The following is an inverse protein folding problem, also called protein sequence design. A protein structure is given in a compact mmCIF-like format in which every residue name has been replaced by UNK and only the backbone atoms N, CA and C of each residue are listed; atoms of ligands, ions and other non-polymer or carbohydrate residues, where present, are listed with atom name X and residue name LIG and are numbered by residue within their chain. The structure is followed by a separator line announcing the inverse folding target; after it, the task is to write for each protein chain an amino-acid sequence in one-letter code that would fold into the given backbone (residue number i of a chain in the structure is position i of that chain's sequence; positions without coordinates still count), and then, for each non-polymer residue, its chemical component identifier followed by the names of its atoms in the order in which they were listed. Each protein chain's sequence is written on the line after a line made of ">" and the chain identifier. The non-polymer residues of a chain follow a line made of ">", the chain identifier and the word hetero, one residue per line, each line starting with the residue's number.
data_IF_148275824102
#
_entry.id   IF_148275824102
#
_cell.length_a   1.000
_cell.length_b   1.000
_cell.length_c   1.000
_cell.angle_alpha   90.00
_cell.angle_beta   90.00
_cell.angle_gamma   90.00
#
_symmetry.space_group_name_H-M   'P 1'
#
loop_
_entity.id
_entity.type
_entity.pdbx_description
1 polymer ?
#
# COMPACT_ATOMS: atom_id res chain seq x y z
N UNK A 1 -44.08 6.89 9.95
CA UNK A 1 -44.47 7.91 10.32
C UNK A 1 -43.46 9.59 9.50
N UNK A 2 -43.59 10.43 9.45
CA UNK A 2 -42.78 11.66 9.12
C UNK A 2 -42.96 12.37 9.72
N UNK A 3 -41.57 12.92 9.93
CA UNK A 3 -41.27 14.17 11.62
C UNK A 3 -40.62 15.08 10.24
N UNK A 4 -40.80 16.12 10.42
CA UNK A 4 -40.66 17.12 9.23
C UNK A 4 -39.78 18.92 10.25
N UNK A 5 -39.03 19.01 9.97
CA UNK A 5 -38.13 20.46 10.37
C UNK A 5 -38.26 20.96 9.09
N UNK A 6 -38.84 22.17 8.90
CA UNK A 6 -39.16 23.21 8.12
C UNK A 6 -37.70 24.01 7.55
N UNK A 7 -36.84 23.80 8.57
CA UNK A 7 -35.75 24.79 8.96
C UNK A 7 -34.71 23.50 8.76
N UNK A 8 -33.38 24.03 9.13
CA UNK A 8 -32.68 23.31 9.51
C UNK A 8 -32.33 23.18 10.79
N UNK A 9 -31.79 21.72 11.55
CA UNK A 9 -31.62 21.38 12.52
C UNK A 9 -30.59 20.68 12.73
N UNK A 10 -30.34 20.72 14.33
CA UNK A 10 -29.55 20.25 15.40
C UNK A 10 -29.66 19.26 16.10
N UNK A 11 -29.50 18.13 15.89
CA UNK A 11 -29.37 17.32 16.87
C UNK A 11 -28.26 17.25 18.08
N UNK A 12 -28.63 17.58 19.10
CA UNK A 12 -27.45 17.89 20.25
C UNK A 12 -27.60 16.15 21.33
N UNK A 13 -28.48 15.42 21.09
CA UNK A 13 -29.01 14.41 22.07
C UNK A 13 -29.20 12.90 20.89
N UNK A 14 -29.91 12.06 21.19
CA UNK A 14 -30.25 10.69 20.31
C UNK A 14 -31.68 11.40 19.83
N UNK A 15 -31.94 11.12 18.19
CA UNK A 15 -32.05 10.77 17.34
C UNK A 15 -32.46 9.51 16.80
N UNK A 16 -33.90 9.10 17.29
CA UNK A 16 -34.32 7.70 17.33
C UNK A 16 -35.25 7.60 16.03
N UNK A 17 -34.92 6.15 14.75
CA UNK A 17 -35.86 6.37 13.99
C UNK A 17 -36.40 4.89 13.64
N UNK A 18 -37.46 4.41 14.52
CA UNK A 18 -38.17 3.27 14.94
C UNK A 18 -39.84 3.12 14.32
N UNK A 19 -39.68 1.84 14.29
CA UNK A 19 -41.53 1.79 13.73
C UNK A 19 -42.02 0.90 14.52
N UNK A 20 -43.69 0.75 14.91
CA UNK A 20 -44.15 0.34 15.85
C UNK A 20 -45.44 -0.65 15.23
N UNK A 21 -45.24 -0.68 13.25
CA UNK A 21 -46.64 -1.36 13.29
C UNK A 21 -45.82 -1.75 11.46
N UNK A 22 -44.63 -2.25 11.32
CA UNK A 22 -43.83 -2.39 10.27
C UNK A 22 -43.74 -1.17 9.11
N UNK A 23 -44.51 0.02 9.18
CA UNK A 23 -44.30 1.06 8.34
C UNK A 23 -42.90 2.10 8.36
N UNK A 24 -42.93 2.74 6.88
CA UNK A 24 -41.40 3.39 6.98
C UNK A 24 -41.48 4.51 7.69
N UNK A 25 -40.32 4.79 8.17
CA UNK A 25 -40.55 5.91 9.33
C UNK A 25 -39.01 7.30 8.45
N UNK A 26 -39.95 8.05 8.34
CA UNK A 26 -39.13 9.45 7.52
C UNK A 26 -39.10 10.72 8.84
N UNK A 27 -37.36 11.00 8.83
CA UNK A 27 -37.36 12.53 9.11
C UNK A 27 -36.68 13.43 7.50
N UNK A 28 -37.59 14.09 8.11
CA UNK A 28 -37.43 15.30 6.86
C UNK A 28 -36.91 17.03 7.44
N UNK A 29 -35.88 16.92 6.43
CA UNK A 29 -35.73 19.03 6.44
C UNK A 29 -35.83 19.74 5.15
N UNK A 30 -36.70 20.21 5.60
CA UNK A 30 -37.32 21.07 4.34
C UNK A 30 -36.25 22.17 3.80
N UNK A 31 -35.66 22.76 4.06
CA UNK A 31 -34.62 23.51 3.66
C UNK A 31 -33.80 23.42 4.70
N UNK A 32 -32.53 23.95 4.41
CA UNK A 32 -31.46 23.95 5.34
C UNK A 32 -30.60 22.25 6.01
N UNK A 33 -29.48 22.77 6.93
CA UNK A 33 -29.04 20.97 6.66
C UNK A 33 -29.53 20.49 7.90
N UNK A 34 -29.50 18.97 7.69
CA UNK A 34 -29.38 18.18 9.11
C UNK A 34 -27.97 18.21 10.07
N UNK A 35 -27.49 18.41 10.98
CA UNK A 35 -26.53 18.45 11.73
C UNK A 35 -26.81 17.21 12.76
N UNK A 36 -25.65 16.19 12.95
CA UNK A 36 -25.89 15.82 14.14
C UNK A 36 -24.21 16.19 14.88
N UNK A 37 -24.96 17.02 15.75
CA UNK A 37 -23.24 17.44 16.73
C UNK A 37 -22.32 16.49 17.41
N UNK A 38 -21.55 17.06 17.66
CA UNK A 38 -20.64 16.24 18.78
C UNK A 38 -21.38 15.60 19.86
N UNK A 39 -21.11 14.07 20.28
CA UNK A 39 -21.58 13.49 21.07
C UNK A 39 -22.82 13.27 21.44
N UNK A 40 -23.88 13.68 19.71
CA UNK A 40 -24.94 13.25 19.54
C UNK A 40 -25.08 12.25 18.87
N UNK A 41 -26.05 11.13 18.76
CA UNK A 41 -26.47 10.13 18.09
C UNK A 41 -27.46 10.05 17.41
N UNK A 42 -27.65 9.71 15.87
CA UNK A 42 -28.55 9.43 14.98
C UNK A 42 -28.82 7.94 15.02
N UNK A 43 -29.82 7.26 15.05
CA UNK A 43 -29.95 5.63 15.38
C UNK A 43 -31.07 5.77 14.60
N UNK A 44 -30.89 4.65 13.36
CA UNK A 44 -31.96 3.85 12.44
C UNK A 44 -31.96 2.36 13.32
N UNK A 45 -33.39 2.20 13.67
CA UNK A 45 -33.61 0.40 14.14
C UNK A 45 -34.83 -0.06 13.50
N UNK A 46 -34.70 -1.37 13.68
CA UNK A 46 -35.62 -1.87 12.54
C UNK A 46 -37.23 -1.68 13.35
N UNK A 47 -37.30 -1.80 14.76
CA UNK A 47 -38.63 -1.79 15.42
C UNK A 47 -39.39 -2.96 14.93
N UNK A 48 -40.82 -3.20 14.37
CA UNK A 48 -41.38 -3.70 13.86
C UNK A 48 -41.45 -3.96 12.37
N UNK A 49 -40.29 -2.96 11.96
CA UNK A 49 -40.04 -3.52 10.22
C UNK A 49 -40.22 -1.87 9.46
N UNK A 50 -40.24 -2.45 8.35
CA UNK A 50 -39.83 -0.86 7.37
C UNK A 50 -38.50 -0.26 7.31
N UNK A 51 -38.59 0.51 6.08
CA UNK A 51 -37.72 1.23 5.38
C UNK A 51 -37.48 2.52 6.64
N UNK A 52 -36.01 3.03 6.60
CA UNK A 52 -36.15 4.15 7.79
C UNK A 52 -35.48 5.38 6.65
N UNK A 53 -36.42 6.38 6.17
CA UNK A 53 -35.77 7.23 5.19
C UNK A 53 -35.02 8.70 5.97
N UNK A 54 -33.87 9.09 5.92
CA UNK A 54 -33.72 10.92 6.18
C UNK A 54 -33.93 11.56 4.74
N UNK A 55 -34.49 12.34 5.01
CA UNK A 55 -34.73 13.65 3.58
C UNK A 55 -33.94 14.91 3.90
N UNK A 56 -32.83 14.87 3.85
CA UNK A 56 -31.71 15.95 4.44
C UNK A 56 -30.44 15.84 3.89
N UNK A 57 -29.50 17.01 3.44
CA UNK A 57 -28.23 16.81 3.51
C UNK A 57 -28.01 16.49 4.75
N UNK A 58 -26.74 15.93 5.33
CA UNK A 58 -26.64 15.78 6.14
C UNK A 58 -24.68 15.66 6.61
N UNK A 59 -24.69 16.30 7.84
CA UNK A 59 -23.35 16.53 8.69
C UNK A 59 -23.59 15.74 9.70
N UNK A 60 -22.34 14.99 10.41
CA UNK A 60 -21.98 14.02 11.07
C UNK A 60 -20.62 14.19 11.83
N UNK A 61 -21.18 14.86 13.43
CA UNK A 61 -20.02 15.35 14.07
C UNK A 61 -19.89 13.86 15.09
N UNK A 62 -20.92 13.47 15.28
CA UNK A 62 -21.70 12.69 16.14
C UNK A 62 -21.30 11.30 15.85
N UNK A 63 -22.66 10.27 16.30
CA UNK A 63 -22.40 9.16 15.59
C UNK A 63 -23.84 8.85 15.03
N UNK A 64 -23.71 8.38 13.81
CA UNK A 64 -24.96 7.89 12.52
C UNK A 64 -24.47 5.98 12.74
N UNK A 65 -25.79 5.56 13.43
CA UNK A 65 -25.87 3.77 13.61
C UNK A 65 -26.92 3.60 12.87
N UNK A 66 -26.71 2.65 12.08
CA UNK A 66 -27.27 2.46 10.93
C UNK A 66 -27.81 0.88 11.35
N UNK A 67 -28.97 0.27 12.00
CA UNK A 67 -28.78 -0.82 12.53
C UNK A 67 -30.34 -1.08 11.34
N UNK A 68 -31.15 -0.65 10.84
CA UNK A 68 -32.24 -1.07 9.90
C UNK A 68 -31.34 -0.31 8.31
N UNK A 69 -32.17 -1.15 7.09
CA UNK A 69 -31.65 -0.19 6.03
C UNK A 69 -32.55 1.26 6.07
N UNK A 70 -31.41 1.95 5.67
CA UNK A 70 -32.14 3.69 5.24
C UNK A 70 -31.05 4.40 4.50
N UNK A 71 -32.47 5.39 4.18
CA UNK A 71 -32.25 5.87 2.48
C UNK A 71 -31.99 7.59 2.58
N UNK A 72 -31.08 8.18 2.11
CA UNK A 72 -30.91 9.59 1.81
C UNK A 72 -31.86 9.72 0.24
N UNK A 73 -33.02 9.37 0.28
CA UNK A 73 -33.44 9.28 -0.94
C UNK A 73 -33.55 10.70 -2.51
N UNK A 74 -32.99 11.90 -1.90
CA UNK A 74 -33.31 13.09 -2.61
C UNK A 74 -31.95 13.32 -3.19
N UNK A 75 -32.27 13.49 -4.96
CA UNK A 75 -31.57 13.35 -5.70
C UNK A 75 -30.23 14.82 -5.27
N UNK A 76 -28.89 14.35 -5.62
CA UNK A 76 -27.78 15.56 -5.54
C UNK A 76 -27.74 15.21 -3.46
N UNK A 77 -28.15 14.39 -3.00
CA UNK A 77 -27.89 14.59 -1.26
C UNK A 77 -26.21 14.13 -1.15
N UNK A 78 -25.91 15.69 -0.35
CA UNK A 78 -24.39 15.40 0.62
C UNK A 78 -24.60 14.85 1.78
N UNK A 79 -23.85 13.74 2.30
CA UNK A 79 -23.42 13.10 3.60
C UNK A 79 -22.15 13.51 4.02
N UNK A 80 -22.04 14.15 4.90
CA UNK A 80 -20.52 14.07 5.26
C UNK A 80 -20.47 13.67 6.80
N UNK A 81 -19.25 12.97 7.07
CA UNK A 81 -19.28 12.51 8.51
C UNK A 81 -17.45 13.02 8.50
N UNK A 82 -17.75 13.18 9.79
CA UNK A 82 -16.68 13.84 10.46
C UNK A 82 -16.40 12.90 12.03
N UNK A 83 -17.78 12.27 12.20
CA UNK A 83 -17.53 11.28 13.71
C UNK A 83 -17.66 9.92 13.33
N UNK A 84 -18.46 8.94 13.80
CA UNK A 84 -19.08 7.64 13.19
C UNK A 84 -20.40 7.28 12.15
N UNK A 85 -19.86 6.96 11.35
CA UNK A 85 -20.47 6.00 10.81
C UNK A 85 -20.76 5.03 10.87
N UNK A 86 -21.78 3.63 11.47
CA UNK A 86 -21.29 2.25 12.07
C UNK A 86 -22.75 1.66 11.05
N UNK A 87 -22.59 0.87 10.08
CA UNK A 87 -23.45 -0.08 9.54
C UNK A 87 -23.57 -1.84 10.02
N UNK A 88 -24.30 -2.12 10.73
CA UNK A 88 -24.73 -3.17 11.07
C UNK A 88 -24.64 -4.34 9.85
N UNK A 89 -24.50 -5.80 10.36
CA UNK A 89 -24.77 -6.73 9.30
C UNK A 89 -25.92 -6.94 8.22
N UNK A 90 -25.03 -7.27 6.58
CA UNK A 90 -26.77 -7.21 6.12
C UNK A 90 -27.58 -5.93 6.07
N UNK A 91 -27.22 -4.95 6.14
CA UNK A 91 -28.18 -3.74 5.75
C UNK A 91 -26.92 -2.81 5.03
N UNK A 92 -28.07 -1.75 4.21
CA UNK A 92 -27.54 -0.90 3.43
C UNK A 92 -28.02 0.16 3.79
N UNK A 93 -26.84 1.16 3.68
CA UNK A 93 -27.39 2.96 3.97
C UNK A 93 -27.46 2.97 2.37
N UNK A 94 -27.96 3.65 1.61
CA UNK A 94 -28.49 4.06 0.49
C UNK A 94 -28.55 5.69 0.64
N UNK A 95 -27.64 6.12 -0.59
CA UNK A 95 -27.64 7.68 -0.30
C UNK A 95 -27.99 8.59 -2.38
N UNK A 96 -28.39 9.02 -2.49
CA UNK A 96 -28.69 9.35 -4.06
C UNK A 96 -28.10 10.70 -3.63
N UNK A 97 -26.93 10.25 -3.73
CA UNK A 97 -25.66 11.87 -3.93
C UNK A 97 -24.25 10.88 -3.36
N UNK A 98 -24.03 12.06 -2.51
CA UNK A 98 -22.73 11.57 -2.09
C UNK A 98 -22.26 11.45 -1.20
N UNK A 99 -21.37 10.43 -0.60
CA UNK A 99 -20.89 10.57 0.80
C UNK A 99 -19.26 10.35 0.88
N UNK A 100 -19.26 12.13 2.00
CA UNK A 100 -17.52 12.06 2.48
C UNK A 100 -17.54 11.66 3.45
N UNK A 101 -16.07 11.31 3.91
CA UNK A 101 -15.59 10.86 5.13
C UNK A 101 -14.20 12.09 4.94
N UNK A 102 -15.03 12.61 6.03
CA UNK A 102 -13.31 14.31 6.51
C UNK A 102 -12.84 13.76 7.44
N UNK A 103 -13.42 12.92 8.70
CA UNK A 103 -12.60 13.03 9.55
C UNK A 103 -13.43 12.09 10.29
N UNK A 104 -12.90 11.10 11.74
CA UNK A 104 -13.64 9.91 12.30
C UNK A 104 -13.48 8.56 11.35
N UNK A 105 -14.62 7.95 11.56
CA UNK A 105 -14.71 6.64 10.73
C UNK A 105 -16.00 6.09 10.29
N UNK A 106 -15.88 5.35 9.66
CA UNK A 106 -16.92 4.85 8.80
C UNK A 106 -16.61 3.15 9.04
N UNK A 107 -17.65 2.48 9.62
CA UNK A 107 -17.14 1.42 10.21
C UNK A 107 -18.52 0.44 9.12
N UNK A 108 -17.73 -0.72 8.45
CA UNK A 108 -19.00 -1.53 7.82
C UNK A 108 -18.92 -3.29 7.92
N UNK A 109 -20.02 -3.52 8.93
CA UNK A 109 -19.82 -4.78 9.64
C UNK A 109 -20.35 -6.02 8.87
N UNK A 110 -19.42 -6.40 7.61
CA UNK A 110 -20.44 -6.97 6.63
C UNK A 110 -21.73 -5.95 6.13
N UNK A 111 -21.61 -5.34 5.99
CA UNK A 111 -22.57 -4.27 5.45
C UNK A 111 -22.37 -3.41 3.68
N UNK A 112 -23.37 -3.06 3.52
CA UNK A 112 -23.62 -2.31 2.56
C UNK A 112 -23.36 -0.49 2.35
N UNK A 113 -22.25 0.20 1.87
CA UNK A 113 -22.87 1.60 1.48
C UNK A 113 -22.74 2.08 0.33
N UNK A 114 -23.93 2.31 -0.28
CA UNK A 114 -24.85 2.39 -1.80
C UNK A 114 -24.92 3.66 -1.63
N UNK A 115 -24.14 4.82 -2.11
CA UNK A 115 -24.49 6.14 -2.70
C UNK A 115 -24.34 5.74 -4.42
N UNK A 116 -25.47 6.94 -4.59
CA UNK A 116 -25.30 6.84 -6.44
C UNK A 116 -23.99 7.63 -7.17
N UNK A 117 -23.26 8.59 -6.44
CA UNK A 117 -22.40 9.24 -6.09
C UNK A 117 -20.59 8.49 -6.01
N UNK A 118 -19.90 8.98 -5.86
CA UNK A 118 -18.96 8.84 -5.59
C UNK A 118 -18.89 8.49 -3.85
N UNK A 119 -17.64 7.17 -3.58
CA UNK A 119 -17.36 7.72 -1.81
C UNK A 119 -15.82 8.95 -1.77
N UNK A 120 -16.32 9.81 -0.90
CA UNK A 120 -14.64 10.49 -1.35
C UNK A 120 -14.27 10.25 0.30
N UNK A 121 -13.12 9.92 0.41
CA UNK A 121 -12.60 9.56 1.50
C UNK A 121 -11.01 10.72 1.66
N UNK A 122 -11.77 11.73 2.35
CA UNK A 122 -10.39 13.06 2.44
C UNK A 122 -9.72 13.11 3.46
N UNK A 123 -10.29 12.20 4.51
CA UNK A 123 -9.96 11.88 5.85
C UNK A 123 -10.18 10.95 6.69
N UNK A 124 -9.78 10.81 8.23
CA UNK A 124 -9.79 9.70 8.73
C UNK A 124 -10.20 8.44 8.08
N UNK A 125 -10.81 7.52 8.56
CA UNK A 125 -10.92 6.26 8.47
C UNK A 125 -12.13 5.24 7.78
N UNK A 126 -12.50 4.52 6.54
CA UNK A 126 -13.48 3.59 6.26
C UNK A 126 -12.81 2.12 6.34
N UNK A 127 -13.33 1.74 7.61
CA UNK A 127 -12.96 0.13 7.97
C UNK A 127 -14.04 -0.77 7.56
N UNK A 128 -13.31 -2.32 7.80
CA UNK A 128 -13.99 -3.01 8.15
C UNK A 128 -14.64 -4.08 6.92
N UNK A 129 -15.63 -4.96 6.91
CA UNK A 129 -15.91 -5.72 5.57
C UNK A 129 -17.46 -5.31 5.35
N UNK A 130 -17.41 -5.71 3.82
CA UNK A 130 -18.97 -5.50 3.60
C UNK A 130 -18.51 -4.87 1.67
N UNK A 131 -19.26 -3.94 1.34
CA UNK A 131 -19.55 -3.45 0.19
C UNK A 131 -19.49 -2.29 -0.25
N UNK A 132 -18.65 -1.31 -0.89
CA UNK A 132 -18.75 0.03 -1.17
C UNK A 132 -19.49 -0.08 -2.62
N UNK A 133 -20.40 0.30 -2.40
CA UNK A 133 -21.41 -0.31 -4.17
C UNK A 133 -21.24 1.08 -4.92
N UNK A 134 -20.02 1.79 -5.01
CA UNK A 134 -19.69 3.02 -5.74
C UNK A 134 -18.34 2.98 -6.16
N UNK A 135 -17.84 4.29 -6.75
CA UNK A 135 -16.21 4.74 -6.75
C UNK A 135 -15.71 5.05 -5.76
N UNK A 136 -14.78 4.88 -4.93
CA UNK A 136 -14.17 5.13 -3.43
C UNK A 136 -12.58 5.75 -4.59
N UNK A 137 -12.83 7.19 -3.50
CA UNK A 137 -11.43 7.68 -4.01
C UNK A 137 -10.63 8.19 -2.22
N UNK A 138 -9.73 7.68 -2.19
CA UNK A 138 -9.13 7.45 -0.63
C UNK A 138 -8.03 8.40 -1.04
N UNK A 139 -8.00 9.70 -0.16
CA UNK A 139 -6.92 10.46 0.51
C UNK A 139 -7.01 10.21 1.99
N UNK A 140 -7.49 8.88 2.82
CA UNK A 140 -7.94 9.07 4.48
C UNK A 140 -7.06 7.67 4.13
N UNK A 141 -7.45 6.60 5.31
CA UNK A 141 -7.45 5.59 5.68
C UNK A 141 -8.51 4.52 5.12
N UNK A 142 -7.78 3.54 4.30
CA UNK A 142 -8.53 2.54 4.16
C UNK A 142 -8.03 0.93 4.95
N UNK A 143 -9.23 0.04 5.55
CA UNK A 143 -8.70 -0.58 6.47
C UNK A 143 -9.55 -1.53 5.93
N UNK A 144 -9.37 -2.71 4.73
CA UNK A 144 -10.31 -3.66 5.00
C UNK A 144 -10.63 -4.89 6.23
N UNK A 145 -11.47 -5.31 5.76
CA UNK A 145 -11.74 -6.35 7.50
C UNK A 145 -12.10 -6.01 9.14
N UNK A 146 -12.63 -6.78 9.69
CA UNK A 146 -12.26 -6.75 10.97
C UNK A 146 -10.96 -7.55 11.53
N UNK A 147 -9.79 -7.75 10.60
CA UNK A 147 -8.62 -8.58 10.44
C UNK A 147 -8.91 -9.83 10.34
N UNK A 148 -8.36 -10.62 9.68
CA UNK A 148 -8.21 -10.53 8.45
C UNK A 148 -9.84 -10.26 7.56
N UNK A 149 -9.88 -9.93 6.77
CA UNK A 149 -11.48 -9.61 6.03
C UNK A 149 -11.32 -9.17 4.21
N UNK A 150 -12.42 -9.14 3.72
CA UNK A 150 -12.62 -8.55 1.97
C UNK A 150 -13.76 -7.35 2.34
N UNK A 151 -13.13 -6.34 1.89
CA UNK A 151 -13.84 -5.13 1.04
C UNK A 151 -14.14 -5.21 0.01
N UNK A 152 -15.59 -4.93 -1.04
CA UNK A 152 -15.53 -4.73 -1.96
C UNK A 152 -16.25 -3.11 -2.60
N UNK A 153 -15.38 -3.36 -3.62
CA UNK A 153 -15.45 -1.85 -4.50
C UNK A 153 -16.07 -2.19 -6.01
N UNK A 154 -18.04 -1.85 -6.00
CA UNK A 154 -17.90 -1.86 -7.30
C UNK A 154 -17.47 -0.75 -8.44
N UNK A 155 -17.22 0.32 -8.06
CA UNK A 155 -16.61 1.17 -8.87
C UNK A 155 -15.32 1.52 -9.24
N UNK A 156 -14.85 2.39 -9.78
CA UNK A 156 -13.19 2.11 -9.65
C UNK A 156 -12.88 2.75 -8.75
N UNK A 157 -11.16 2.60 -8.05
CA UNK A 157 -10.68 2.90 -6.62
C UNK A 157 -9.89 3.98 -7.53
N UNK A 158 -9.45 5.40 -6.46
CA UNK A 158 -8.13 5.54 -6.68
C UNK A 158 -7.59 5.96 -5.39
N UNK A 159 -6.72 5.83 -5.04
CA UNK A 159 -5.96 5.99 -4.01
C UNK A 159 -5.16 7.00 -4.47
N UNK A 160 -5.03 8.30 -3.61
CA UNK A 160 -4.90 9.34 -3.80
C UNK A 160 -2.64 9.40 -3.07
N UNK A 161 -2.50 10.30 -3.62
CA UNK A 161 -0.95 10.11 -2.79
C UNK A 161 -1.18 10.56 -1.57
N UNK A 162 -2.00 11.31 -0.55
CA UNK A 162 -2.22 11.52 0.46
C UNK A 162 -2.89 10.36 1.08
N UNK A 163 -3.54 9.15 0.49
CA UNK A 163 -3.98 8.09 1.20
C UNK A 163 -2.93 7.25 1.32
N UNK A 164 -3.63 5.72 2.62
CA UNK A 164 -3.46 4.73 2.82
C UNK A 164 -3.88 3.82 2.43
N UNK A 165 -3.56 2.41 2.35
CA UNK A 165 -4.30 1.14 2.48
C UNK A 165 -3.38 0.33 3.59
N UNK A 166 -4.34 0.17 4.76
CA UNK A 166 -3.71 -0.90 5.73
C UNK A 166 -4.23 -1.94 5.60
N UNK A 167 -3.14 -2.85 5.63
CA UNK A 167 -3.56 -4.85 5.46
C UNK A 167 -2.92 -5.30 6.49
N UNK A 168 -3.68 -6.48 6.95
CA UNK A 168 -3.40 -7.22 7.73
C UNK A 168 -3.10 -8.77 7.05
N UNK A 169 -1.99 -9.46 7.51
CA UNK A 169 -1.31 -10.71 6.75
C UNK A 169 -1.27 -11.78 7.35
N UNK A 170 -2.31 -12.76 8.33
CA UNK A 170 -2.38 -13.88 9.10
C UNK A 170 -1.78 -15.08 8.60
N UNK A 171 -1.85 -15.04 7.49
CA UNK A 171 -1.73 -16.14 6.32
C UNK A 171 -1.63 -16.34 5.02
N UNK A 172 -1.88 -17.26 3.79
CA UNK A 172 -2.04 -17.75 2.37
C UNK A 172 -3.18 -16.94 2.01
N UNK A 173 -4.41 -17.47 2.31
CA UNK A 173 -5.15 -17.24 1.93
C UNK A 173 -6.19 -16.27 2.06
N UNK A 174 -6.72 -15.37 1.05
CA UNK A 174 -7.31 -13.97 0.73
C UNK A 174 -8.61 -13.86 1.90
N UNK A 175 -8.94 -13.15 1.83
CA UNK A 175 -10.02 -13.08 2.73
C UNK A 175 -10.42 -13.41 4.16
N UNK A 176 -9.61 -14.34 4.60
CA UNK A 176 -9.50 -15.25 5.80
C UNK A 176 -8.25 -15.37 6.54
N UNK A 177 -6.88 -15.11 5.87
CA UNK A 177 -5.95 -15.42 6.47
C UNK A 177 -5.28 -13.70 5.94
N UNK A 178 -5.55 -13.22 5.25
CA UNK A 178 -4.95 -11.71 4.95
C UNK A 178 -6.17 -10.89 4.15
N UNK A 179 -6.34 -9.47 4.54
CA UNK A 179 -7.34 -8.78 3.72
C UNK A 179 -6.88 -8.79 2.52
N UNK A 180 -8.42 -8.41 1.24
CA UNK A 180 -8.38 -8.39 0.39
C UNK A 180 -9.22 -6.97 0.12
N UNK A 181 -8.91 -6.40 -1.13
CA UNK A 181 -9.42 -5.21 -1.61
C UNK A 181 -9.92 -5.37 -2.95
N UNK A 182 -11.06 -5.97 -3.15
CA UNK A 182 -11.79 -6.41 -4.59
C UNK A 182 -12.25 -5.32 -4.97
N UNK A 183 -12.44 -5.35 -6.17
CA UNK A 183 -12.21 -3.47 -6.98
C UNK A 183 -12.83 -4.21 -8.37
N UNK A 184 -14.38 -4.48 -8.41
CA UNK A 184 -14.88 -4.37 -10.03
C UNK A 184 -14.14 -3.55 -11.27
N UNK A 185 -14.12 -2.73 -10.99
CA UNK A 185 -13.36 -1.15 -11.74
C UNK A 185 -12.11 -1.22 -12.02
N UNK A 186 -11.72 -0.63 -12.48
CA UNK A 186 -9.81 0.24 -12.36
C UNK A 186 -9.42 0.90 -11.07
N UNK A 187 -8.40 0.19 -10.63
CA UNK A 187 -7.75 0.66 -9.51
C UNK A 187 -6.45 1.78 -10.24
N UNK A 188 -6.33 2.69 -9.39
CA UNK A 188 -5.06 3.38 -9.56
C UNK A 188 -4.28 4.09 -8.18
N UNK A 189 -3.21 3.79 -8.29
CA UNK A 189 -2.31 3.53 -6.70
C UNK A 189 -1.62 4.36 -6.66
N UNK A 190 -1.57 4.76 -5.60
CA UNK A 190 -0.18 6.43 -4.61
C UNK A 190 -0.83 6.24 -3.87
N UNK A 191 0.63 7.23 -3.10
CA UNK A 191 0.18 6.92 -1.66
C UNK A 191 1.21 5.47 -0.91
N UNK A 192 0.69 5.15 0.32
CA UNK A 192 0.78 4.68 1.46
C UNK A 192 0.27 3.35 1.08
N UNK A 193 0.75 2.43 1.38
CA UNK A 193 0.62 1.12 1.76
C UNK A 193 1.25 0.62 3.24
N UNK A 194 0.32 0.25 4.19
CA UNK A 194 1.02 -0.29 6.16
C UNK A 194 0.46 -2.26 5.86
N UNK A 195 1.19 -2.67 5.82
CA UNK A 195 1.21 -4.14 6.17
C UNK A 195 1.64 -4.56 6.90
N UNK A 196 0.74 -4.94 7.99
CA UNK A 196 1.04 -5.85 9.49
C UNK A 196 1.14 -6.98 9.47
N UNK A 197 1.74 -7.67 10.41
CA UNK A 197 1.56 -9.28 10.41
C UNK A 197 1.11 -9.51 11.71
N UNK A 198 -0.31 -10.50 11.77
CA UNK A 198 -0.74 -10.88 12.96
C UNK A 198 -0.19 -12.59 12.80
N UNK A 199 -0.81 -12.46 14.40
CA UNK A 199 -1.00 -13.69 15.33
C UNK A 199 0.81 -14.67 15.01
N UNK A 200 1.73 -13.71 15.33
CA UNK A 200 3.17 -13.86 15.20
C UNK A 200 3.48 -14.80 13.74
N UNK A 201 2.71 -15.05 12.18
CA UNK A 201 2.74 -15.41 11.44
C UNK A 201 4.15 -14.63 10.82
N UNK A 202 5.18 -16.07 10.43
CA UNK A 202 5.95 -15.44 9.98
C UNK A 202 6.62 -15.58 8.43
N UNK A 203 6.65 -14.97 7.69
CA UNK A 203 6.49 -15.42 5.89
C UNK A 203 7.65 -15.29 5.50
N UNK A 204 8.29 -16.31 4.22
CA UNK A 204 9.43 -16.46 3.98
C UNK A 204 9.65 -15.41 2.98
N UNK A 205 11.05 -15.65 2.46
CA UNK A 205 11.28 -15.22 1.29
C UNK A 205 10.58 -15.62 0.03
N UNK A 206 10.23 -14.31 -0.61
CA UNK A 206 9.47 -15.17 -1.83
C UNK A 206 8.03 -15.06 -1.97
N UNK A 207 7.52 -15.40 -0.91
CA UNK A 207 6.21 -15.37 -0.23
C UNK A 207 5.48 -14.18 -0.73
N UNK A 208 4.57 -14.52 -1.44
CA UNK A 208 3.36 -13.30 -1.87
C UNK A 208 1.99 -13.48 -1.36
N UNK A 209 1.00 -12.26 -1.18
CA UNK A 209 -0.29 -12.32 -0.76
C UNK A 209 -0.70 -10.96 -1.91
N UNK A 210 -1.63 -11.46 -2.61
CA UNK A 210 -2.44 -10.76 -2.88
C UNK A 210 -3.62 -9.91 -2.27
N UNK A 211 -3.32 -8.78 -1.95
CA UNK A 211 -4.31 -7.63 -0.98
C UNK A 211 -5.15 -6.76 -2.31
N UNK A 212 -4.91 -6.52 -3.31
CA UNK A 212 -5.64 -6.02 -4.26
C UNK A 212 -6.07 -6.62 -5.79
N UNK A 213 -7.41 -6.55 -5.58
CA UNK A 213 -7.88 -6.97 -7.22
C UNK A 213 -8.49 -6.30 -7.87
N UNK A 214 -8.52 -6.30 -9.70
CA UNK A 214 -9.32 -5.08 -9.99
C UNK A 214 -9.42 -4.99 -11.24
N UNK A 215 -9.86 -5.03 -12.36
CA UNK A 215 -10.53 -4.82 -14.05
C UNK A 215 -9.30 -4.20 -14.60
N UNK A 216 -8.21 -3.60 -13.98
CA UNK A 216 -6.99 -2.58 -14.60
C UNK A 216 -6.76 -2.58 -13.15
N UNK A 217 -5.02 -2.44 -12.76
CA UNK A 217 -4.17 -1.58 -12.13
C UNK A 217 -3.18 -0.46 -12.71
N UNK A 218 -2.69 0.64 -12.77
CA UNK A 218 -2.40 1.55 -13.11
C UNK A 218 -1.72 2.23 -11.37
N UNK A 219 -0.41 3.12 -11.77
CA UNK A 219 0.42 3.57 -10.87
C UNK A 219 1.04 2.85 -9.94
N UNK A 220 1.71 3.34 -8.78
CA UNK A 220 2.54 2.07 -7.34
C UNK A 220 2.07 2.71 -6.46
N UNK A 221 2.17 2.36 -5.44
CA UNK A 221 2.26 2.83 -3.97
C UNK A 221 3.61 3.40 -4.15
N UNK A 222 3.73 4.56 -3.18
CA UNK A 222 4.97 5.48 -3.15
C UNK A 222 5.51 5.35 -2.11
N UNK A 223 4.56 4.76 -0.90
CA UNK A 223 5.56 3.97 0.12
C UNK A 223 4.97 3.36 0.26
N UNK A 224 5.75 2.56 1.62
CA UNK A 224 5.15 1.35 2.24
C UNK A 224 5.71 1.44 3.79
N UNK A 225 5.41 0.35 5.01
CA UNK A 225 5.38 0.38 5.70
C UNK A 225 4.88 -0.99 6.83
N UNK A 226 5.17 -1.70 7.41
CA UNK A 226 4.89 -2.36 7.88
C UNK A 226 5.86 -3.03 9.24
N UNK A 227 5.43 -3.87 10.36
CA UNK A 227 6.18 -4.39 11.42
C UNK A 227 5.74 -5.73 11.17
N UNK A 228 7.02 -6.39 12.08
CA UNK A 228 6.44 -8.35 12.99
C UNK A 228 7.02 -9.13 11.91
N UNK A 229 8.08 -8.77 10.88
CA UNK A 229 8.97 -9.58 9.96
C UNK A 229 10.00 -9.91 11.05
N UNK A 230 10.60 -11.12 10.85
CA UNK A 230 11.92 -11.79 11.38
C UNK A 230 12.81 -10.63 10.78
N UNK A 231 14.02 -11.10 11.65
CA UNK A 231 15.06 -9.75 11.08
C UNK A 231 15.61 -9.85 9.78
N UNK A 232 15.76 -8.80 8.88
CA UNK A 232 16.34 -8.99 7.38
C UNK A 232 15.00 -9.42 6.58
N UNK A 233 13.87 -9.24 7.27
CA UNK A 233 12.86 -9.49 5.35
C UNK A 233 11.72 -8.07 5.98
N UNK A 234 11.48 -7.92 4.86
CA UNK A 234 10.62 -6.82 4.33
C UNK A 234 9.26 -6.73 3.78
N UNK A 235 8.54 -6.08 3.32
CA UNK A 235 8.01 -5.95 2.53
C UNK A 235 8.38 -5.28 1.27
N UNK A 236 8.22 -5.95 -0.44
CA UNK A 236 8.15 -5.09 -1.49
C UNK A 236 6.82 -5.29 -1.82
N UNK A 237 6.08 -4.26 -2.86
CA UNK A 237 5.22 -3.98 -3.48
C UNK A 237 4.80 -4.55 -5.03
N UNK A 238 4.47 -5.35 -5.64
CA UNK A 238 4.41 -5.93 -6.88
C UNK A 238 2.89 -5.60 -7.71
N UNK A 239 3.53 -5.18 -8.62
CA UNK A 239 1.77 -4.96 -9.40
C UNK A 239 1.64 -5.93 -10.95
N UNK A 240 0.61 -6.32 -11.28
CA UNK A 240 0.16 -7.01 -11.99
C UNK A 240 -0.97 -6.07 -12.65
N UNK A 241 -0.64 -6.43 -14.37
CA UNK A 241 -2.48 -5.19 -14.99
C UNK A 241 -2.94 -5.29 -14.18
N UNK A 242 -3.22 -7.14 -13.14
CA UNK A 242 -5.00 -6.27 -12.42
C UNK A 242 -5.05 -6.82 -10.49
N UNK A 243 -3.75 -6.70 -10.15
CA UNK A 243 -3.55 -6.94 -8.77
C UNK A 243 -2.12 -6.24 -8.11
N UNK A 244 -2.43 -5.76 -6.84
CA UNK A 244 -1.72 -5.94 -5.99
C UNK A 244 -1.09 -6.33 -5.70
N UNK A 245 0.56 -7.05 -4.88
CA UNK A 245 0.58 -8.28 -4.27
C UNK A 245 2.26 -7.68 -3.28
N UNK A 246 1.75 -7.98 -1.96
CA UNK A 246 3.34 -8.10 -1.25
C UNK A 246 3.77 -9.49 -1.35
N UNK A 247 5.08 -9.15 -1.34
CA UNK A 247 5.96 -10.07 -1.28
C UNK A 247 7.02 -9.68 0.20
N UNK A 248 7.23 -10.84 0.39
CA UNK A 248 8.21 -11.13 1.32
C UNK A 248 9.98 -10.53 0.56
N UNK A 249 10.55 -9.56 1.06
CA UNK A 249 11.60 -9.55 0.32
C UNK A 249 13.39 -8.90 1.50
N UNK A 250 13.67 -8.28 0.66
CA UNK A 250 14.95 -8.06 2.10
C UNK A 250 14.58 -6.91 2.91
N UNK A 251 15.05 -7.36 4.32
CA UNK A 251 14.32 -6.41 4.67
C UNK A 251 16.26 -5.39 5.85
N UNK A 252 15.68 -4.61 6.35
CA UNK A 252 16.92 -3.68 7.35
C UNK A 252 17.33 -4.82 8.07
N UNK A 253 19.14 -5.28 7.89
CA UNK A 253 19.82 -6.04 8.84
C UNK A 253 21.41 -5.84 8.72
N UNK A 254 21.88 -6.20 9.33
CA UNK A 254 23.63 -6.44 8.95
C UNK A 254 24.40 -7.49 8.37
N UNK A 255 25.51 -7.21 8.16
CA UNK A 255 26.36 -8.43 7.14
C UNK A 255 26.17 -9.37 8.05
N UNK A 256 26.81 -9.71 9.65
CA UNK A 256 26.92 -10.46 10.45
C UNK A 256 25.60 -10.84 11.11
N UNK A 257 24.49 -9.97 10.98
CA UNK A 257 23.02 -10.54 11.45
C UNK A 257 22.35 -11.39 10.40
N UNK A 258 22.87 -11.01 9.04
CA UNK A 258 22.63 -11.89 7.77
C UNK A 258 23.33 -13.37 7.98
N UNK A 259 23.94 -13.22 7.88
CA UNK A 259 25.00 -14.51 8.44
C UNK A 259 24.25 -15.08 9.37
N UNK A 260 24.05 -15.19 10.18
CA UNK A 260 23.23 -15.27 11.78
C UNK A 260 22.00 -16.11 11.48
N UNK A 261 21.12 -15.66 10.31
CA UNK A 261 19.78 -15.82 9.78
C UNK A 261 19.90 -16.79 8.76
N UNK A 262 20.91 -16.62 8.01
CA UNK A 262 20.77 -17.69 6.88
C UNK A 262 21.75 -18.81 7.33
N UNK A 263 22.82 -18.72 8.05
CA UNK A 263 23.68 -19.78 8.21
C UNK A 263 23.88 -20.67 9.37
N UNK A 264 24.21 -22.01 9.56
CA UNK A 264 24.70 -22.43 10.97
C UNK A 264 25.77 -21.94 11.69
N UNK A 265 26.27 -22.38 12.94
CA UNK A 265 27.42 -21.95 13.20
C UNK A 265 28.84 -22.50 12.79
N UNK A 266 28.30 -23.64 12.11
CA UNK A 266 29.19 -24.44 11.63
C UNK A 266 29.64 -24.76 10.31
N UNK A 267 27.99 -23.62 9.64
CA UNK A 267 28.29 -23.04 8.22
C UNK A 267 29.57 -21.29 7.99
N UNK A 268 29.06 -21.13 9.26
CA UNK A 268 29.36 -19.67 9.66
C UNK A 268 31.32 -19.71 10.08
N UNK A 269 31.50 -20.80 10.78
CA UNK A 269 33.27 -21.17 10.83
C UNK A 269 33.75 -21.46 9.80
N UNK A 270 33.37 -22.03 8.73
CA UNK A 270 34.11 -22.44 7.45
C UNK A 270 34.13 -20.91 6.40
N UNK A 271 35.46 -20.17 6.10
CA UNK A 271 35.62 -18.85 4.91
C UNK A 271 35.06 -19.52 4.02
N UNK A 272 35.48 -20.80 3.22
CA UNK A 272 34.71 -20.47 2.21
C UNK A 272 32.80 -20.51 2.30
N UNK A 273 32.81 -20.98 2.99
CA UNK A 273 31.27 -20.91 3.45
C UNK A 273 30.08 -19.60 3.52
N UNK A 274 30.52 -19.40 5.24
CA UNK A 274 30.57 -17.99 5.92
C UNK A 274 30.95 -16.50 6.05
N UNK A 275 32.29 -16.87 5.20
CA UNK A 275 33.61 -15.89 5.08
C UNK A 275 32.60 -14.67 3.80
N UNK A 276 33.17 -13.51 4.23
CA UNK A 276 32.50 -12.07 3.12
C UNK A 276 32.66 -12.50 1.74
N UNK A 277 33.92 -13.29 1.98
CA UNK A 277 34.44 -14.25 0.15
C UNK A 277 33.67 -15.63 -0.29
N UNK A 278 33.17 -15.92 1.17
CA UNK A 278 32.61 -17.47 0.61
C UNK A 278 31.31 -17.79 -0.91
N UNK A 279 31.36 -18.68 -1.21
CA UNK A 279 30.79 -19.10 -2.21
C UNK A 279 30.47 -20.04 -2.10
N UNK A 280 29.05 -20.49 -1.00
CA UNK A 280 28.17 -21.73 -0.81
C UNK A 280 27.69 -21.89 -2.24
N UNK A 281 27.63 -23.29 -2.30
CA UNK A 281 26.88 -23.89 -3.51
C UNK A 281 27.93 -23.93 -5.06
N UNK A 282 28.88 -22.67 -5.03
CA UNK A 282 29.88 -22.82 -6.22
C UNK A 282 29.27 -21.73 -7.15
N UNK A 283 28.25 -20.71 -6.60
CA UNK A 283 27.74 -20.01 -8.03
C UNK A 283 28.48 -18.76 -8.49
N UNK A 284 29.54 -18.45 -8.28
CA UNK A 284 30.34 -17.21 -9.02
C UNK A 284 29.73 -15.78 -8.24
N UNK A 285 28.98 -15.94 -7.23
CA UNK A 285 28.69 -14.85 -6.27
C UNK A 285 29.15 -15.21 -4.85
N UNK A 286 29.63 -14.05 -4.37
CA UNK A 286 30.06 -14.50 -3.14
C UNK A 286 29.59 -13.62 -2.07
N UNK A 287 29.19 -14.08 -0.46
CA UNK A 287 28.62 -13.39 0.59
C UNK A 287 28.21 -12.25 0.30
N UNK A 288 29.18 -11.08 0.59
CA UNK A 288 29.25 -9.94 0.22
C UNK A 288 28.40 -9.42 -1.20
N UNK A 289 28.20 -9.73 -1.86
CA UNK A 289 27.57 -9.51 -2.85
C UNK A 289 26.39 -9.95 -3.17
N UNK A 290 26.19 -11.44 -2.76
CA UNK A 290 24.50 -11.42 -1.81
C UNK A 290 23.87 -10.98 -0.95
N UNK A 291 24.43 -10.56 0.28
CA UNK A 291 23.89 -9.49 1.08
C UNK A 291 23.55 -8.50 0.65
N UNK A 292 24.46 -8.00 -0.31
CA UNK A 292 24.52 -6.07 -0.92
C UNK A 292 23.23 -6.25 -1.80
N UNK A 293 23.22 -7.14 -2.52
CA UNK A 293 22.26 -6.92 -3.79
C UNK A 293 20.83 -7.82 -3.53
N UNK A 294 20.55 -7.98 -2.14
CA UNK A 294 19.85 -8.72 -1.15
C UNK A 294 18.82 -9.92 -1.66
N UNK A 295 19.98 -10.74 -2.39
CA UNK A 295 20.25 -12.17 -2.76
C UNK A 295 19.60 -13.21 -1.16
N UNK A 296 19.11 -14.40 -1.59
CA UNK A 296 19.49 -15.40 -0.31
C UNK A 296 20.45 -16.10 -0.66
N UNK A 297 21.39 -16.98 0.39
CA UNK A 297 22.78 -17.67 -0.08
C UNK A 297 22.70 -18.73 -0.55
N UNK A 298 21.39 -20.00 -0.66
CA UNK A 298 21.76 -21.05 -1.28
C UNK A 298 20.91 -21.32 -2.56
N UNK A 299 19.99 -19.87 -3.07
CA UNK A 299 19.61 -20.02 -4.38
C UNK A 299 19.65 -18.32 -4.70
N UNK A 300 20.93 -17.24 -5.13
CA UNK A 300 20.97 -16.72 -5.56
C UNK A 300 20.40 -15.97 -6.84
N UNK A 301 19.88 -14.97 -6.98
CA UNK A 301 19.43 -14.65 -7.89
C UNK A 301 19.91 -13.89 -8.96
N UNK A 302 20.68 -14.38 -10.03
CA UNK A 302 21.55 -13.90 -10.93
C UNK A 302 21.08 -12.60 -11.62
N UNK A 303 19.73 -12.45 -11.83
CA UNK A 303 19.13 -11.52 -12.60
C UNK A 303 19.24 -10.18 -11.64
N UNK A 304 19.54 -10.14 -10.62
CA UNK A 304 20.07 -9.15 -9.51
C UNK A 304 21.02 -8.58 -9.42
N UNK A 305 22.16 -9.31 -10.10
CA UNK A 305 23.68 -8.97 -10.64
C UNK A 305 23.81 -7.55 -11.57
N UNK A 306 24.49 -6.77 -11.35
CA UNK A 306 24.64 -5.28 -12.32
C UNK A 306 24.26 -5.41 -14.10
N UNK A 307 23.12 -5.35 -14.24
CA UNK A 307 23.16 -4.94 -15.76
C UNK A 307 23.36 -3.89 -16.41
N UNK A 308 24.30 -4.03 -17.35
CA UNK A 308 24.96 -2.81 -18.37
C UNK A 308 23.68 -2.33 -18.88
N UNK A 309 23.55 -0.76 -19.02
CA UNK A 309 22.47 0.02 -20.31
C UNK A 309 23.28 0.83 -20.72
N UNK A 310 22.69 1.80 -21.88
CA UNK A 310 23.19 2.68 -22.21
C UNK A 310 22.11 3.76 -22.27
N UNK A 311 23.08 5.05 -21.40
CA UNK A 311 21.97 6.39 -21.33
C UNK A 311 22.33 7.48 -22.06
N UNK A 312 21.35 7.45 -22.49
CA UNK A 312 21.23 8.61 -23.23
C UNK A 312 21.05 10.34 -22.53
N UNK A 313 22.29 11.28 -22.75
CA UNK A 313 22.27 12.64 -21.98
C UNK A 313 22.17 13.56 -22.60
N UNK A 314 21.29 14.26 -22.92
CA UNK A 314 20.72 15.32 -23.49
C UNK A 314 21.28 16.81 -23.00
N UNK A 315 21.87 17.11 -23.88
CA UNK A 315 22.69 18.53 -23.22
C UNK A 315 22.89 19.83 -24.16
N UNK A 316 22.19 20.97 -24.30
CA UNK A 316 22.91 21.66 -25.41
C UNK A 316 21.92 21.68 -26.50
N UNK A 317 20.86 20.49 -26.61
CA UNK A 317 20.70 20.07 -27.72
C UNK A 317 21.67 19.25 -28.61
N UNK A 318 22.35 18.61 -27.64
CA UNK A 318 23.40 17.70 -28.66
C UNK A 318 22.88 16.61 -27.56
N UNK A 319 22.63 15.36 -28.05
CA UNK A 319 22.50 14.12 -27.53
C UNK A 319 23.75 12.95 -27.61
N UNK A 320 24.25 12.91 -26.12
CA UNK A 320 24.84 11.75 -25.84
C UNK A 320 25.14 10.19 -25.40
N UNK A 321 25.91 9.73 -25.74
CA UNK A 321 26.22 7.76 -25.10
C UNK A 321 26.71 7.90 -24.11
N UNK A 322 26.33 6.87 -22.92
CA UNK A 322 26.93 7.14 -21.54
C UNK A 322 26.86 5.44 -21.42
N UNK A 323 28.15 4.19 -20.82
CA UNK A 323 28.11 3.29 -20.43
C UNK A 323 27.70 3.49 -18.96
N UNK A 324 26.82 2.73 -18.78
CA UNK A 324 26.37 2.79 -17.24
C UNK A 324 26.34 1.05 -16.83
N UNK A 325 25.81 1.13 -15.15
CA UNK A 325 24.91 -0.19 -14.80
C UNK A 325 24.25 0.08 -13.62
N UNK A 326 22.75 -0.83 -13.92
CA UNK A 326 22.07 -0.61 -13.11
C UNK A 326 21.65 -1.57 -12.32
N UNK A 327 21.12 -1.67 -10.97
CA UNK A 327 20.68 -2.73 -10.24
C UNK A 327 20.11 -2.23 -8.34
N UNK A 328 19.69 -2.78 -8.16
CA UNK A 328 19.08 -2.78 -6.86
C UNK A 328 20.34 -3.27 -5.43
N UNK A 329 20.32 -2.56 -4.56
CA UNK A 329 20.91 -2.43 -3.64
C UNK A 329 20.15 -2.49 -2.08
N UNK A 330 20.47 -2.64 -0.96
CA UNK A 330 20.35 -2.83 0.42
C UNK A 330 20.55 -1.44 0.59
N UNK A 331 19.63 -0.06 0.97
CA UNK A 331 19.80 1.54 1.23
C UNK A 331 20.61 1.08 2.44
N UNK A 332 21.46 0.35 3.73
CA UNK A 332 21.25 0.20 4.86
C UNK A 332 22.28 -1.02 5.24
N UNK A 333 23.62 -1.30 4.30
CA UNK A 333 24.20 -2.14 3.91
C UNK A 333 25.70 -2.03 5.29
N UNK A 334 24.77 -1.98 6.04
CA UNK A 334 26.06 -2.41 7.34
C UNK A 334 26.72 -3.53 7.37
N UNK A 335 28.18 -2.79 7.43
CA UNK A 335 29.35 -4.26 7.44
C UNK A 335 29.95 -4.32 5.88
N UNK A 336 29.34 -3.64 4.67
CA UNK A 336 29.87 -3.38 3.64
C UNK A 336 30.06 -2.43 3.04
N UNK A 337 31.54 -2.08 2.41
CA UNK A 337 31.95 -0.83 1.34
C UNK A 337 31.62 -1.41 -0.13
N UNK A 338 31.14 -0.16 -0.98
CA UNK A 338 31.19 -0.21 -1.97
C UNK A 338 31.53 0.82 -2.89
N UNK A 339 32.43 0.31 -3.92
CA UNK A 339 32.93 1.37 -4.94
C UNK A 339 32.83 0.80 -6.14
N UNK A 340 32.82 2.11 -6.80
CA UNK A 340 32.52 1.87 -8.19
C UNK A 340 33.53 2.25 -8.80
N UNK A 341 34.20 1.40 -10.78
CA UNK A 341 35.05 1.61 -10.94
C UNK A 341 35.43 1.14 -12.65
N UNK A 342 35.95 2.19 -13.11
CA UNK A 342 35.87 2.34 -14.81
C UNK A 342 37.16 2.22 -15.34
N UNK A 343 37.51 1.29 -16.18
CA UNK A 343 38.62 0.52 -16.88
C UNK A 343 37.91 0.82 -18.59
N UNK A 344 39.01 1.01 -19.38
CA UNK A 344 39.01 1.24 -20.78
C UNK A 344 39.84 0.17 -21.32
N UNK A 345 40.82 -0.92 -20.67
CA UNK A 345 41.44 -2.33 -20.55
C UNK A 345 41.14 -3.44 -20.16
N UNK A 346 40.60 -3.42 -19.09
CA UNK A 346 40.28 -4.04 -17.54
C UNK A 346 41.40 -4.01 -17.25
N UNK A 347 42.88 -3.52 -17.38
CA UNK A 347 44.07 -3.15 -16.60
C UNK A 347 44.18 -2.46 -15.56
N UNK A 348 43.63 -0.84 -16.19
CA UNK A 348 43.93 -0.15 -15.51
C UNK A 348 42.01 0.48 -14.96
N UNK A 349 42.18 0.98 -13.65
CA UNK A 349 40.83 0.99 -13.07
C UNK A 349 40.69 2.38 -12.30
N UNK A 350 39.78 3.02 -12.38
CA UNK A 350 39.52 4.27 -11.57
C UNK A 350 37.69 4.87 -11.05
N UNK A 351 38.14 5.06 -10.17
CA UNK A 351 37.03 5.71 -9.41
C UNK A 351 36.02 7.09 -9.68
N UNK A 352 37.14 8.11 -10.36
CA UNK A 352 36.60 9.14 -10.72
C UNK A 352 36.34 9.08 -12.60
N UNK A 353 35.45 10.47 -12.69
CA UNK A 353 34.58 10.21 -13.71
C UNK A 353 33.45 9.38 -13.66
N UNK A 354 32.76 9.00 -12.40
CA UNK A 354 31.46 8.27 -12.48
C UNK A 354 30.51 8.97 -11.86
N UNK A 355 29.25 8.83 -12.17
CA UNK A 355 27.97 9.75 -10.86
C UNK A 355 27.12 8.55 -10.65
N UNK A 356 26.77 8.41 -9.49
CA UNK A 356 25.75 7.39 -9.08
C UNK A 356 24.42 8.14 -8.51
N UNK A 357 23.34 7.61 -8.97
CA UNK A 357 21.77 8.58 -9.40
C UNK A 357 20.80 7.88 -8.96
N UNK A 358 20.03 7.75 -7.40
CA UNK A 358 19.08 6.66 -7.32
C UNK A 358 17.97 7.09 -8.15
N UNK A 359 17.87 5.80 -8.90
CA UNK A 359 16.44 5.64 -9.15
C UNK A 359 15.10 5.42 -9.64
N UNK A 360 15.11 4.66 -7.93
CA UNK A 360 13.82 4.39 -6.90
C UNK A 360 13.99 4.29 -5.39
N UNK A 361 13.65 4.43 -4.63
CA UNK A 361 13.63 4.34 -3.11
C UNK A 361 12.86 3.90 -2.84
N UNK A 362 12.79 2.10 -2.39
CA UNK A 362 12.05 1.30 -1.26
C UNK A 362 12.57 1.96 0.29
N UNK A 363 12.09 0.86 0.95
CA UNK A 363 11.95 1.14 2.87
C UNK A 363 13.24 0.77 3.01
N UNK A 364 13.84 -0.67 2.11
CA UNK A 364 14.70 -1.42 2.55
C UNK A 364 15.79 -1.97 1.70
N UNK A 365 15.79 -1.46 0.18
CA UNK A 365 15.67 -1.96 -0.91
C UNK A 365 16.02 -0.12 -1.87
N UNK A 366 17.04 0.13 -2.94
CA UNK A 366 16.65 1.23 -3.92
C UNK A 366 17.31 0.38 -4.73
N UNK A 367 17.19 1.09 -6.40
CA UNK A 367 17.78 0.98 -7.33
C UNK A 367 18.26 2.26 -7.59
N UNK A 368 19.87 1.60 -7.67
CA UNK A 368 20.62 2.63 -8.29
C UNK A 368 21.34 2.82 -9.80
N UNK A 369 21.23 3.30 -10.27
CA UNK A 369 22.58 4.02 -11.97
C UNK A 369 23.67 4.09 -11.16
N UNK A 370 25.37 3.71 -11.93
CA UNK A 370 26.21 3.94 -12.04
C UNK A 370 26.85 4.48 -13.02
N UNK A 371 27.02 5.47 -13.81
CA UNK A 371 27.46 6.07 -15.22
C UNK A 371 28.44 6.35 -15.46
N UNK A 372 29.06 6.70 -16.43
CA UNK A 372 30.45 7.10 -16.46
C UNK A 372 30.27 8.38 -17.48
N UNK A 373 30.93 9.25 -17.05
CA UNK A 373 30.98 11.18 -17.61
C UNK A 373 31.24 10.96 -18.84
N UNK A 374 32.44 9.95 -19.26
CA UNK A 374 32.98 10.24 -20.50
C UNK A 374 31.58 9.78 -21.38
N UNK A 375 31.55 10.15 -22.73
CA UNK A 375 30.73 9.90 -23.51
C UNK A 375 31.11 8.86 -24.45
N UNK A 376 30.45 7.72 -25.31
CA UNK A 376 31.33 6.71 -25.61
C UNK A 376 31.24 7.26 -26.95
N UNK A 377 32.21 7.17 -27.40
CA UNK A 377 32.45 7.33 -29.10
C UNK A 377 31.88 7.21 -30.00
N UNK A 378 30.92 8.13 -31.01
CA UNK A 378 30.50 7.63 -32.17
C UNK A 378 30.97 6.47 -33.16
N UNK A 379 32.69 6.67 -33.29
CA UNK A 379 33.19 6.10 -34.51
C UNK A 379 34.08 4.89 -34.09
N UNK A 380 33.93 4.46 -33.21
CA UNK A 380 35.20 3.26 -32.28
C UNK A 380 34.50 2.11 -31.23
N UNK A 381 35.11 0.59 -32.02
CA UNK A 381 35.27 -0.13 -30.72
C UNK A 381 35.56 0.57 -29.15
N UNK A 382 34.58 1.12 -29.09
CA UNK A 382 35.24 2.02 -27.43
C UNK A 382 34.64 1.21 -26.16
N UNK A 383 35.48 0.05 -26.07
CA UNK A 383 35.05 -0.78 -24.87
C UNK A 383 35.42 -0.29 -23.46
N UNK A 384 34.44 0.27 -22.87
CA UNK A 384 34.09 0.66 -21.67
C UNK A 384 33.99 -0.66 -20.83
N UNK A 385 34.97 -1.15 -19.29
CA UNK A 385 34.23 -1.79 -18.37
C UNK A 385 34.25 -1.10 -17.61
N UNK A 386 32.84 -1.70 -16.51
CA UNK A 386 32.42 -1.24 -15.52
C UNK A 386 32.41 -2.68 -14.40
N UNK A 387 33.02 -1.99 -13.12
CA UNK A 387 32.74 -2.77 -12.10
C UNK A 387 32.20 -2.03 -10.57
N UNK A 388 31.25 -3.31 -9.89
CA UNK A 388 31.38 -2.83 -8.73
C UNK A 388 31.95 -3.78 -8.00
N UNK A 389 32.36 -3.21 -6.75
CA UNK A 389 33.96 -3.75 -5.81
C UNK A 389 33.42 -3.56 -4.53
N UNK A 390 33.20 -4.91 -3.49
CA UNK A 390 32.78 -4.84 -2.15
C UNK A 390 33.78 -5.42 -1.45
N UNK A 391 34.12 -4.63 -0.39
CA UNK A 391 34.87 -5.15 0.48
C UNK A 391 34.11 -5.05 1.72
N UNK A 392 34.51 -6.32 2.51
CA UNK A 392 33.96 -6.36 3.89
C UNK A 392 34.84 -4.95 4.76
N UNK A 393 33.73 -4.33 5.85
CA UNK A 393 34.28 -2.97 6.48
C UNK A 393 33.40 -3.16 7.74
N UNK A 394 33.20 -4.34 8.30
CA UNK A 394 33.43 -4.91 10.08
C UNK A 394 34.47 -4.77 10.21
N UNK A 395 33.94 -3.87 11.87
CA UNK A 395 35.54 -3.82 12.52
C UNK A 395 36.12 -4.71 14.01
#
# INVERSE_FOLDING_TARGET
>A
GILTSPNGLTNHNHLLLTSIANRGSQFRVTNGLFTNAANATVETVIGEGGLRTINSDFENFGSLLVRQNTTFPASGTSVINHGLVSIDSDLTLTINGTYTQEAGQTLLNNATLDPSGPVLLNGGSLEGTGTVASSLDNAGSLIPGASPGRLAITGAYTQQAAGTLAVEVAGFTPETEHDLVAVTGSATLAGAIEATLLDGFQPEFGDTFTILTAASVSGTFDAWSGAGHRRGRGWKVDTTPTSALLRVGPGIISFDDWLDEFYTAEERADPAIGGPNGDPGKTGINNLTRYFLGMIPWAPDHSLLPRPVVVTVESNGQATRHLAFEFERRRHADGVSATYQFSQDMQSWTESGLTEEILFVGNTMETVRIRVLEPIAEDANDAGFLRLVLADARE
#
